data_IF_047036002838
#
_entry.id   IF_047036002838
#
_cell.length_a   1.000
_cell.length_b   1.000
_cell.length_c   1.000
_cell.angle_alpha   90.00
_cell.angle_beta   90.00
_cell.angle_gamma   90.00
#
_symmetry.space_group_name_H-M   'P 1'
#
loop_
_entity.id
_entity.type
_entity.pdbx_description
1 polymer ?
#
# COMPACT_ATOMS: atom_id res chain seq x y z
N UNK A 1 -39.59 -20.36 -4.68
CA UNK A 1 -39.07 -19.11 -5.50
C UNK A 1 -37.70 -19.32 -4.79
N UNK A 2 -36.72 -20.33 -5.93
CA UNK A 2 -35.38 -20.16 -5.78
C UNK A 2 -34.70 -18.91 -5.42
N UNK A 3 -33.91 -18.54 -4.25
CA UNK A 3 -32.58 -18.94 -4.36
C UNK A 3 -31.54 -17.81 -4.70
N UNK A 4 -30.69 -17.68 -4.15
CA UNK A 4 -28.97 -16.91 -3.96
C UNK A 4 -28.78 -15.92 -5.27
N UNK A 5 -28.39 -14.68 -4.88
CA UNK A 5 -27.94 -13.53 -5.68
C UNK A 5 -26.46 -13.10 -4.42
N UNK A 6 -25.81 -13.59 -3.86
CA UNK A 6 -24.49 -14.08 -4.67
C UNK A 6 -23.66 -13.21 -5.45
N UNK A 7 -23.52 -11.56 -4.45
CA UNK A 7 -22.53 -11.10 -5.27
C UNK A 7 -21.56 -11.49 -4.57
N UNK A 8 -20.55 -12.65 -4.67
CA UNK A 8 -19.46 -13.16 -4.28
C UNK A 8 -18.15 -12.14 -3.82
N UNK A 9 -17.51 -12.66 -2.42
CA UNK A 9 -16.27 -11.73 -2.78
C UNK A 9 -15.48 -12.76 -3.17
N UNK A 10 -15.38 -12.61 -4.55
CA UNK A 10 -14.94 -13.39 -5.32
C UNK A 10 -14.88 -12.57 -7.13
N UNK A 11 -14.28 -11.72 -6.97
CA UNK A 11 -13.67 -11.68 -7.82
C UNK A 11 -11.93 -11.23 -6.91
N UNK A 12 -11.40 -12.25 -7.11
CA UNK A 12 -10.25 -12.30 -6.36
C UNK A 12 -9.14 -11.29 -6.80
N UNK A 13 -9.11 -10.12 -6.09
CA UNK A 13 -8.18 -9.29 -6.70
C UNK A 13 -6.74 -9.97 -6.79
N UNK A 14 -6.24 -10.19 -8.14
CA UNK A 14 -5.18 -10.89 -8.57
C UNK A 14 -4.02 -9.77 -9.00
N UNK A 15 -3.48 -9.22 -7.60
CA UNK A 15 -2.56 -7.60 -7.92
C UNK A 15 -0.90 -8.23 -8.89
N UNK A 16 -0.93 -10.19 -8.91
CA UNK A 16 -0.07 -10.16 -9.79
C UNK A 16 -0.77 -10.10 -11.24
N UNK A 17 -1.59 -10.50 -11.52
CA UNK A 17 -2.32 -10.25 -13.01
C UNK A 17 -2.33 -8.87 -13.45
N UNK A 18 -2.50 -7.67 -12.46
CA UNK A 18 -2.86 -6.88 -13.13
C UNK A 18 -1.81 -5.30 -12.38
N UNK A 19 -0.23 -6.09 -12.76
CA UNK A 19 0.77 -5.33 -12.69
C UNK A 19 0.60 -3.45 -13.46
N UNK A 20 0.32 -2.82 -13.27
CA UNK A 20 0.41 -1.82 -14.14
C UNK A 20 1.27 -0.79 -13.21
N UNK A 21 2.55 -1.54 -13.11
CA UNK A 21 3.32 -0.32 -12.59
C UNK A 21 4.28 0.12 -13.88
N UNK A 22 4.13 1.85 -14.00
CA UNK A 22 5.00 2.28 -15.31
C UNK A 22 6.41 1.96 -15.04
N UNK A 23 7.07 1.37 -16.38
CA UNK A 23 8.72 0.79 -16.04
C UNK A 23 9.44 2.17 -16.03
N UNK A 24 9.05 3.51 -16.27
CA UNK A 24 10.42 4.64 -16.06
C UNK A 24 9.83 5.01 -14.46
N UNK A 25 8.91 4.47 -13.20
CA UNK A 25 9.19 4.06 -11.85
C UNK A 25 10.40 3.50 -10.90
N UNK A 26 10.76 2.58 -12.19
CA UNK A 26 11.90 2.25 -11.68
C UNK A 26 13.16 2.67 -11.60
N UNK A 27 14.23 2.80 -9.92
CA UNK A 27 14.98 2.98 -9.82
C UNK A 27 16.14 2.79 -11.15
N UNK A 28 16.88 4.00 -11.58
CA UNK A 28 17.69 4.03 -12.65
C UNK A 28 19.21 4.32 -12.27
N UNK A 29 20.12 3.70 -12.25
CA UNK A 29 21.65 3.55 -11.94
C UNK A 29 21.91 2.42 -10.80
N UNK A 30 21.55 1.05 -10.87
CA UNK A 30 21.89 0.02 -9.79
C UNK A 30 21.30 0.79 -8.44
N UNK A 31 20.69 1.97 -8.18
CA UNK A 31 20.32 2.16 -6.65
C UNK A 31 19.02 1.09 -6.00
N UNK A 32 19.29 0.54 -5.17
CA UNK A 32 18.16 -0.65 -4.70
C UNK A 32 17.05 0.36 -3.95
N UNK A 33 16.25 0.37 -3.76
CA UNK A 33 15.18 0.24 -2.46
C UNK A 33 14.66 -0.97 -1.90
N UNK A 34 14.60 -0.78 -0.79
CA UNK A 34 14.75 -2.12 0.36
C UNK A 34 13.73 -1.58 1.20
N UNK A 35 13.36 -0.28 1.74
CA UNK A 35 12.56 0.36 2.75
C UNK A 35 11.53 0.94 2.24
N UNK A 36 10.71 0.81 2.66
CA UNK A 36 8.83 1.86 2.88
C UNK A 36 8.49 1.87 3.39
N UNK A 37 8.29 3.39 3.62
CA UNK A 37 6.88 3.77 4.78
C UNK A 37 5.98 3.92 4.03
N UNK A 38 4.40 3.51 4.38
CA UNK A 38 3.57 3.51 3.94
C UNK A 38 2.56 4.02 4.46
N UNK A 39 2.12 5.36 4.01
CA UNK A 39 1.01 6.01 4.86
C UNK A 39 -0.32 5.34 4.63
N UNK A 40 -1.12 4.84 5.19
CA UNK A 40 -2.68 3.71 4.60
C UNK A 40 -3.50 4.79 4.69
N UNK A 41 -3.38 6.06 5.45
CA UNK A 41 -4.01 6.84 5.89
C UNK A 41 -3.34 8.12 6.70
N UNK A 42 -4.04 9.37 6.68
CA UNK A 42 -3.50 10.25 7.21
C UNK A 42 -4.52 10.57 8.17
N UNK A 43 -6.11 9.99 8.52
CA UNK A 43 -6.55 9.87 10.19
C UNK A 43 -6.38 9.25 10.83
N UNK A 44 -6.58 9.94 11.81
CA UNK A 44 -5.98 9.52 13.01
C UNK A 44 -6.81 9.84 14.43
N UNK A 45 -7.01 8.81 15.13
CA UNK A 45 -8.02 9.25 16.20
C UNK A 45 -6.80 9.66 18.02
N UNK A 46 -5.85 9.87 17.44
CA UNK A 46 -4.52 10.10 18.28
C UNK A 46 -4.53 11.66 18.86
N UNK A 47 -3.99 12.80 19.33
CA UNK A 47 -4.00 14.03 19.47
C UNK A 47 -2.68 14.34 19.84
N UNK A 48 -1.36 13.58 19.03
CA UNK A 48 -0.33 14.13 19.80
C UNK A 48 0.11 15.25 19.23
N UNK A 49 0.86 16.03 20.23
CA UNK A 49 0.68 17.48 19.88
C UNK A 49 1.91 17.77 19.24
N UNK A 50 3.33 16.94 18.98
CA UNK A 50 4.40 16.95 18.06
C UNK A 50 3.82 15.80 16.81
N UNK A 51 2.98 15.44 16.66
CA UNK A 51 2.82 15.09 15.07
C UNK A 51 3.14 16.21 13.74
N UNK A 52 3.98 16.02 13.02
CA UNK A 52 4.27 16.38 11.85
C UNK A 52 3.58 15.89 10.70
N UNK A 53 2.26 15.19 10.64
CA UNK A 53 1.66 15.14 9.98
C UNK A 53 -0.07 15.78 10.32
N UNK A 54 -0.64 16.50 8.88
CA UNK A 54 -1.93 16.72 9.02
C UNK A 54 -2.67 15.82 8.77
N UNK A 55 -3.77 16.13 9.35
CA UNK A 55 -5.10 15.66 10.26
C UNK A 55 -6.01 15.51 8.72
N UNK A 56 -6.59 14.85 8.05
CA UNK A 56 -7.45 14.90 7.62
C UNK A 56 -8.50 13.36 7.18
N UNK A 57 -9.63 13.10 6.44
CA UNK A 57 -10.07 11.57 6.33
C UNK A 57 -9.55 11.54 5.04
N UNK A 58 -8.56 11.03 4.55
CA UNK A 58 -8.29 10.78 3.56
C UNK A 58 -7.50 9.33 3.89
N UNK A 59 -7.26 7.96 2.85
CA UNK A 59 -6.86 6.84 2.53
C UNK A 59 -6.61 6.08 1.62
N UNK A 60 -5.26 5.46 1.17
CA UNK A 60 -5.18 4.97 0.69
C UNK A 60 -5.65 3.79 -0.10
N UNK A 61 -6.07 3.46 -0.87
CA UNK A 61 -7.09 2.42 -1.67
C UNK A 61 -6.34 0.96 -1.47
N UNK A 62 -6.63 0.10 -0.99
CA UNK A 62 -6.12 -1.13 -1.01
C UNK A 62 -5.37 -1.89 -2.53
N UNK A 63 -5.84 -1.47 -3.15
CA UNK A 63 -5.20 -1.69 -4.85
C UNK A 63 -3.62 -0.82 -4.96
N UNK A 64 -3.67 0.15 -4.71
CA UNK A 64 -2.85 0.89 -4.66
C UNK A 64 -1.64 0.80 -3.51
N UNK A 65 -2.13 0.44 -2.32
CA UNK A 65 -0.78 -0.20 -0.85
C UNK A 65 -0.27 -1.42 -1.29
N UNK A 66 -1.42 -2.24 -2.25
CA UNK A 66 -0.26 -3.84 -2.77
C UNK A 66 0.17 -3.10 -4.33
N UNK A 67 0.14 -2.61 -5.09
CA UNK A 67 0.72 -2.16 -6.20
C UNK A 67 2.42 -1.22 -5.67
N UNK A 68 2.14 -0.32 -4.43
CA UNK A 68 3.37 -0.19 -3.72
C UNK A 68 4.18 -1.31 -3.16
N UNK A 69 3.84 -2.16 -2.51
CA UNK A 69 4.55 -3.38 -2.34
C UNK A 69 5.25 -4.15 -3.04
N UNK A 70 4.08 -4.75 -4.81
CA UNK A 70 4.86 -4.90 -5.23
C UNK A 70 5.93 -3.71 -6.17
N UNK A 71 5.63 -2.97 -6.40
CA UNK A 71 7.03 -1.77 -6.73
C UNK A 71 7.84 -1.77 -6.39
N UNK A 72 8.13 -2.22 -4.58
CA UNK A 72 9.35 -2.43 -3.74
C UNK A 72 9.71 -3.39 -3.89
N UNK A 73 9.31 -4.69 -3.95
CA UNK A 73 9.90 -6.01 -4.44
C UNK A 73 10.57 -5.79 -6.16
N UNK A 74 10.19 -4.81 -6.85
CA UNK A 74 10.71 -4.87 -8.30
C UNK A 74 11.80 -3.93 -7.89
N UNK A 75 11.85 -2.99 -7.17
CA UNK A 75 12.50 -1.96 -7.19
C UNK A 75 14.00 -2.11 -6.71
N UNK A 76 13.70 -3.25 -5.60
CA UNK A 76 14.69 -3.77 -4.55
C UNK A 76 15.95 -4.61 -5.13
N UNK A 77 15.94 -4.99 -6.67
CA UNK A 77 16.94 -5.86 -7.01
C UNK A 77 16.95 -7.29 -6.68
N UNK A 78 18.41 -7.07 -5.90
CA UNK A 78 19.00 -8.30 -4.94
C UNK A 78 19.12 -8.21 -3.70
N UNK A 79 17.85 -7.03 -3.20
CA UNK A 79 18.23 -7.80 -1.57
C UNK A 79 17.47 -8.21 -1.08
N UNK A 80 18.36 -8.93 0.13
CA UNK A 80 17.97 -10.03 0.85
C UNK A 80 16.73 -9.68 1.65
N UNK A 81 16.33 -8.40 2.28
CA UNK A 81 15.66 -7.94 3.17
C UNK A 81 14.67 -7.03 2.50
N UNK A 82 13.41 -6.63 2.72
CA UNK A 82 12.49 -5.81 2.29
C UNK A 82 11.94 -5.28 3.78
N UNK A 83 11.43 -4.11 4.10
CA UNK A 83 10.76 -3.78 5.08
C UNK A 83 9.71 -2.37 4.82
N UNK A 84 8.73 -2.93 5.14
CA UNK A 84 7.72 -2.11 5.16
C UNK A 84 7.14 -1.56 6.50
N UNK A 85 6.97 -0.02 6.42
CA UNK A 85 6.55 0.31 8.09
C UNK A 85 5.24 0.94 7.15
N UNK A 86 4.06 0.90 8.30
CA UNK A 86 2.90 1.11 7.98
C UNK A 86 2.63 2.53 9.04
N UNK A 87 2.49 3.51 8.20
CA UNK A 87 2.43 4.58 8.90
C UNK A 87 1.57 5.82 8.54
N UNK A 88 1.39 7.40 8.68
CA UNK A 88 0.56 7.68 8.36
C UNK A 88 -0.04 8.43 8.99
N UNK A 89 -1.16 8.52 9.30
CA UNK A 89 -2.22 8.78 10.86
C UNK A 89 -1.55 7.23 11.74
N UNK A 90 -2.95 6.83 12.08
CA UNK A 90 -2.87 5.82 12.33
C UNK A 90 -3.49 4.39 11.82
N UNK A 91 -2.25 3.73 11.24
CA UNK A 91 -2.70 2.66 10.70
C UNK A 91 -3.58 1.55 11.04
N UNK A 92 -3.84 1.39 12.41
CA UNK A 92 -4.92 -0.12 12.47
C UNK A 92 -6.61 0.91 12.76
N UNK A 93 -7.09 2.36 12.10
CA UNK A 93 -7.78 2.74 11.33
C UNK A 93 -8.18 2.21 10.21
N UNK A 94 -7.47 1.04 9.19
CA UNK A 94 -8.18 0.61 8.05
C UNK A 94 -7.57 -0.77 8.00
N UNK A 95 -8.01 -1.70 8.32
CA UNK A 95 -7.84 -3.35 8.32
C UNK A 95 -8.89 -3.72 7.60
#
# INVERSE_FOLDING_TARGET
MINILEKPHKEKFNPVANRRISPNSLPIGGVQISNMDLDLTVDCNLDCDYCFKERYKKHMPLETAIQAVVWLIMASGNAKKLTVALIGGEPMLRF
#
